data_IF_192912500984
#
_entry.id   IF_192912500984
#
_cell.length_a   1.000
_cell.length_b   1.000
_cell.length_c   1.000
_cell.angle_alpha   90.00
_cell.angle_beta   90.00
_cell.angle_gamma   90.00
#
_symmetry.space_group_name_H-M   'P 1'
#
loop_
_entity.id
_entity.type
_entity.pdbx_description
1 polymer ?
#
# COMPACT_ATOMS: atom_id res chain seq x y z
N UNK A 1 -4.48 -26.54 -0.30
CA UNK A 1 -3.53 -25.84 0.72
C UNK A 1 -3.70 -24.02 0.32
N UNK A 2 -3.95 -23.50 1.30
CA UNK A 2 -4.26 -22.16 1.19
C UNK A 2 -3.42 -21.43 0.13
N UNK A 3 -4.13 -21.08 -1.22
CA UNK A 3 -2.62 -20.51 -1.92
C UNK A 3 -2.04 -19.15 -0.83
N UNK A 4 -1.12 -19.33 -0.57
CA UNK A 4 -0.32 -18.44 0.85
C UNK A 4 -0.52 -16.88 -0.59
N UNK A 5 -1.30 -15.62 0.04
CA UNK A 5 -1.53 -14.79 -0.53
C UNK A 5 -0.81 -13.94 -1.40
N UNK A 6 0.37 -13.90 -2.46
CA UNK A 6 1.59 -13.48 -2.80
C UNK A 6 1.24 -12.06 -3.34
N UNK A 7 1.54 -11.19 -2.79
CA UNK A 7 1.79 -9.72 -2.94
C UNK A 7 2.78 -10.06 -3.50
N UNK A 8 2.71 -8.69 -4.79
CA UNK A 8 4.55 -8.18 -5.79
C UNK A 8 5.18 -8.30 -4.45
N UNK A 9 7.01 -8.26 -4.88
CA UNK A 9 7.87 -8.11 -4.28
C UNK A 9 8.18 -6.64 -4.02
N UNK A 10 7.47 -5.70 -3.47
CA UNK A 10 7.56 -4.04 -3.59
C UNK A 10 8.35 -3.52 -2.03
N UNK A 11 7.62 -4.61 -0.71
CA UNK A 11 8.07 -3.94 -0.10
C UNK A 11 7.19 -4.02 1.10
N UNK A 12 6.68 -3.39 2.44
CA UNK A 12 6.03 -3.64 2.95
C UNK A 12 4.38 -3.17 3.35
N UNK A 13 3.66 -3.98 3.74
CA UNK A 13 2.19 -3.68 3.26
C UNK A 13 1.83 -2.89 5.11
N UNK A 14 1.16 -1.86 4.69
CA UNK A 14 1.33 -0.77 6.02
C UNK A 14 -0.59 -1.09 6.36
N UNK A 15 -1.53 -1.13 5.88
CA UNK A 15 -2.76 -1.23 6.36
C UNK A 15 -3.23 -2.60 6.76
N UNK A 16 -4.25 -2.93 7.34
CA UNK A 16 -5.18 -3.80 7.69
C UNK A 16 -6.79 -3.41 6.64
N UNK A 17 -7.34 -3.91 6.15
CA UNK A 17 -8.42 -3.94 4.95
C UNK A 17 -9.39 -4.84 5.02
N UNK A 18 -10.97 -4.08 5.10
CA UNK A 18 -11.67 -4.98 5.57
C UNK A 18 -12.07 -5.90 4.39
N UNK A 19 -11.44 -6.16 3.08
CA UNK A 19 -11.32 -7.21 2.18
C UNK A 19 -11.15 -8.18 2.84
N UNK A 20 -10.23 -8.51 4.11
CA UNK A 20 -9.45 -9.60 3.99
C UNK A 20 -8.35 -9.93 3.56
N UNK A 21 -7.98 -8.73 3.08
CA UNK A 21 -6.45 -9.07 2.12
C UNK A 21 -6.65 -9.33 0.84
N UNK A 22 -7.76 -8.84 0.17
CA UNK A 22 -7.64 -8.68 -1.50
C UNK A 22 -6.93 -7.32 -1.90
N UNK A 23 -7.03 -6.36 -0.65
CA UNK A 23 -6.31 -4.71 -0.99
C UNK A 23 -5.56 -4.73 0.06
N UNK A 24 -4.23 -4.25 -0.72
CA UNK A 24 -3.33 -3.78 0.30
C UNK A 24 -2.62 -2.10 0.20
N UNK A 25 -2.49 -1.07 0.77
CA UNK A 25 -1.83 -0.30 0.65
C UNK A 25 -0.02 -0.89 1.30
N UNK A 26 0.46 -0.54 0.03
CA UNK A 26 2.27 -1.04 -0.06
C UNK A 26 3.08 0.17 0.47
N UNK A 27 4.58 -0.22 0.65
CA UNK A 27 5.35 0.89 0.49
C UNK A 27 6.23 -0.01 -0.41
N UNK A 28 5.98 0.99 -1.84
CA UNK A 28 7.19 0.72 -2.97
C UNK A 28 8.52 0.87 -3.13
N UNK A 29 9.53 0.32 -3.07
CA UNK A 29 11.10 -0.04 -2.99
C UNK A 29 11.67 0.36 -3.82
N UNK A 30 10.63 -0.11 -4.64
CA UNK A 30 11.10 -0.63 -6.13
C UNK A 30 12.79 0.46 -6.80
N UNK A 31 11.96 1.36 -6.58
CA UNK A 31 13.20 2.66 -7.41
C UNK A 31 13.87 3.57 -6.51
N UNK A 32 13.67 3.15 -5.10
CA UNK A 32 14.53 3.99 -3.96
C UNK A 32 15.76 3.02 -3.32
N UNK A 33 15.46 1.34 -3.29
CA UNK A 33 16.44 0.47 -2.70
C UNK A 33 15.47 0.57 -1.34
N UNK A 34 16.29 -0.20 -0.62
CA UNK A 34 15.77 -0.75 0.90
C UNK A 34 16.06 0.18 1.40
N UNK A 35 17.25 1.21 1.59
CA UNK A 35 17.35 2.35 2.03
C UNK A 35 16.84 3.96 1.81
N UNK A 36 16.29 4.26 0.62
CA UNK A 36 15.47 5.14 0.45
C UNK A 36 13.92 5.29 0.73
N UNK A 37 13.52 6.74 0.46
CA UNK A 37 11.97 6.89 0.80
C UNK A 37 11.15 5.84 -0.39
N UNK A 38 10.29 5.05 -0.16
CA UNK A 38 9.38 4.52 -0.66
C UNK A 38 8.31 5.26 -1.33
N UNK A 39 7.65 4.88 -2.26
CA UNK A 39 6.18 5.25 -2.49
C UNK A 39 5.40 4.80 -1.95
N UNK A 40 4.03 5.60 -1.99
CA UNK A 40 2.87 4.52 -1.28
C UNK A 40 2.07 4.12 -2.41
N UNK A 41 1.85 2.81 -2.67
CA UNK A 41 1.05 2.41 -3.21
C UNK A 41 -0.64 1.70 -3.10
N UNK A 42 -1.09 1.38 -3.82
CA UNK A 42 -2.37 0.30 -4.12
C UNK A 42 -2.35 -0.78 -4.64
N UNK A 43 -1.92 -2.61 -3.85
CA UNK A 43 -2.12 -3.12 -4.19
C UNK A 43 -3.89 -4.23 -4.63
N UNK A 44 -4.34 -4.30 -5.54
CA UNK A 44 -5.49 -4.82 -6.03
C UNK A 44 -5.73 -6.36 -6.20
N UNK A 45 -5.34 -7.07 -5.47
CA UNK A 45 -5.32 -8.66 -6.09
C UNK A 45 -6.36 -9.17 -6.67
N UNK A 46 -7.31 -8.73 -7.22
CA UNK A 46 -8.65 -9.25 -7.54
C UNK A 46 -8.28 -9.06 -9.05
N UNK A 47 -7.34 -7.33 -9.26
CA UNK A 47 -7.25 -7.36 -10.94
C UNK A 47 -5.48 -7.26 -11.35
N UNK A 48 -5.55 -8.46 -10.78
CA UNK A 48 -4.14 -9.29 -11.62
C UNK A 48 -3.22 -8.35 -11.19
N UNK A 49 -3.27 -8.35 -9.28
CA UNK A 49 -1.71 -7.52 -8.56
C UNK A 49 -1.69 -5.90 -8.92
N UNK A 50 -2.85 -5.58 -9.51
CA UNK A 50 -3.11 -3.91 -10.35
C UNK A 50 -2.44 -2.64 -9.16
N UNK A 51 -1.05 -2.32 -9.48
CA UNK A 51 -0.82 -1.42 -8.98
C UNK A 51 -1.00 -0.20 -8.72
N UNK A 52 -1.63 0.77 -8.47
CA UNK A 52 -2.04 2.36 -7.57
C UNK A 52 -1.04 3.29 -7.46
N UNK A 53 -0.49 4.19 -7.99
CA UNK A 53 0.31 4.99 -7.02
C UNK A 53 -0.72 5.79 -6.13
N UNK A 54 -0.46 5.76 -4.42
CA UNK A 54 -1.56 6.97 -3.74
C UNK A 54 -1.07 7.98 -3.54
N UNK A 55 0.89 8.31 -3.01
CA UNK A 55 1.56 9.01 -2.48
C UNK A 55 2.96 8.50 -3.16
N UNK A 56 3.69 9.98 -3.89
CA UNK A 56 4.83 9.90 -3.79
C UNK A 56 6.36 9.41 -2.82
N UNK A 57 5.94 9.65 -1.53
CA UNK A 57 6.66 9.13 -0.25
C UNK A 57 5.53 9.36 0.88
N UNK A 58 6.12 8.03 1.46
CA UNK A 58 5.30 8.01 2.99
C UNK A 58 5.15 8.89 3.59
N UNK A 59 5.94 10.45 3.51
CA UNK A 59 5.60 11.22 5.17
C UNK A 59 4.38 12.17 3.74
N UNK A 60 4.03 12.21 2.68
CA UNK A 60 3.01 13.07 2.19
C UNK A 60 1.96 11.86 2.18
N UNK A 61 1.87 10.88 2.59
CA UNK A 61 0.97 10.00 2.99
C UNK A 61 0.32 10.09 3.86
N UNK A 62 0.85 10.29 5.10
CA UNK A 62 0.64 10.35 6.12
C UNK A 62 -0.04 11.45 6.45
N UNK A 63 0.53 12.91 5.90
CA UNK A 63 0.00 14.15 5.96
C UNK A 63 -1.18 14.46 5.03
N UNK A 64 -1.21 13.60 4.24
CA UNK A 64 -3.02 13.46 3.58
C UNK A 64 -3.94 12.68 4.43
N UNK A 65 -3.79 12.12 5.59
CA UNK A 65 -5.03 11.14 5.75
C UNK A 65 -5.36 12.71 7.14
N UNK A 66 -6.74 12.40 7.09
CA UNK A 66 -7.83 13.17 7.79
C UNK A 66 -7.59 12.83 9.24
N UNK A 67 -8.36 13.49 10.42
CA UNK A 67 -9.00 13.52 11.32
C UNK A 67 -10.55 13.03 11.32
N UNK A 68 -10.92 11.97 12.10
CA UNK A 68 -12.52 11.21 12.40
C UNK A 68 -13.20 12.46 12.22
N UNK A 69 -12.97 14.09 13.00
CA UNK A 69 -13.76 14.60 12.98
C UNK A 69 -14.09 15.08 11.96
N UNK A 70 -13.16 15.18 10.67
CA UNK A 70 -13.24 16.07 9.62
C UNK A 70 -14.72 15.55 8.53
N UNK A 71 -15.04 14.16 8.80
CA UNK A 71 -16.02 13.76 8.15
C UNK A 71 -17.50 13.35 8.90
N UNK A 72 -17.58 13.96 10.05
CA UNK A 72 -18.79 13.92 10.36
C UNK A 72 -20.21 14.92 9.72
#
# INVERSE_FOLDING_TARGET
MREEWVYPALGVGITHMPSAGHEQIMLDYRDCGPTGEPKVVHVDQEFDHRITPVAVDFASFIRGLGYPDQFD
#
